data_IF_654841896984
#
_entry.id   IF_654841896984
#
_cell.length_a   1.000
_cell.length_b   1.000
_cell.length_c   1.000
_cell.angle_alpha   90.00
_cell.angle_beta   90.00
_cell.angle_gamma   90.00
#
_symmetry.space_group_name_H-M   'P 1'
#
loop_
_entity.id
_entity.type
_entity.pdbx_description
1 polymer ?
#
# COMPACT_ATOMS: atom_id res chain seq x y z
N UNK A 1 -1.22 -22.67 3.63
CA UNK A 1 -1.53 -21.45 4.54
C UNK A 1 -2.77 -21.17 4.14
N UNK A 2 -3.40 -20.52 5.72
CA UNK A 2 -4.55 -19.54 5.16
C UNK A 2 -4.54 -18.23 4.77
N UNK A 3 -5.00 -17.78 3.46
CA UNK A 3 -4.56 -16.76 3.38
C UNK A 3 -5.75 -15.77 3.83
N UNK A 4 -5.44 -14.66 4.66
CA UNK A 4 -6.76 -13.87 4.66
C UNK A 4 -7.89 -13.42 3.62
N UNK A 5 -8.89 -13.28 3.61
CA UNK A 5 -9.83 -13.06 2.57
C UNK A 5 -9.04 -11.47 2.54
N UNK A 6 -9.62 -11.46 1.29
CA UNK A 6 -9.61 -9.81 0.47
C UNK A 6 -10.65 -8.28 1.47
N UNK A 7 -11.09 -8.88 2.09
CA UNK A 7 -11.49 -8.52 2.66
C UNK A 7 -11.25 -8.45 4.46
N UNK A 8 -9.99 -8.28 4.35
CA UNK A 8 -9.38 -7.92 6.15
C UNK A 8 -9.25 -6.19 6.25
N UNK A 9 -10.01 -6.19 7.65
CA UNK A 9 -10.23 -4.63 7.94
C UNK A 9 -8.28 -4.67 8.70
N UNK A 10 -7.56 -5.16 8.24
CA UNK A 10 -5.63 -4.64 8.89
C UNK A 10 -5.17 -4.43 7.30
N UNK A 11 -5.32 -3.48 6.79
CA UNK A 11 -4.93 -2.78 5.70
C UNK A 11 -3.48 -1.81 6.56
N UNK A 12 -2.12 -2.10 5.52
CA UNK A 12 -1.03 -1.01 5.86
C UNK A 12 -1.42 0.08 5.76
N UNK A 13 -1.03 1.21 6.10
CA UNK A 13 -1.48 2.85 5.67
C UNK A 13 -0.12 3.16 5.67
N UNK A 14 0.01 4.39 5.13
CA UNK A 14 0.69 5.58 4.98
C UNK A 14 0.26 6.29 5.64
N UNK A 15 0.53 6.69 7.18
CA UNK A 15 0.68 7.76 7.69
C UNK A 15 0.95 8.99 7.76
N UNK A 16 0.63 10.90 8.05
CA UNK A 16 1.01 11.83 8.10
C UNK A 16 1.31 12.08 8.94
N UNK A 17 1.90 13.78 9.75
CA UNK A 17 0.75 14.24 10.50
C UNK A 17 0.02 15.13 10.29
N UNK A 18 -1.38 15.64 10.72
CA UNK A 18 -1.91 17.03 10.28
C UNK A 18 -1.74 17.76 9.52
N UNK A 19 -0.36 18.53 9.94
CA UNK A 19 0.82 19.59 9.05
C UNK A 19 0.91 19.49 7.67
N UNK A 20 1.43 18.00 7.68
CA UNK A 20 1.85 17.56 6.17
C UNK A 20 1.56 16.94 5.38
N UNK A 21 -0.11 16.58 5.89
CA UNK A 21 -0.39 15.35 4.83
C UNK A 21 -0.80 15.73 3.45
N UNK A 22 -0.79 17.31 3.40
CA UNK A 22 -1.25 17.49 2.21
C UNK A 22 0.30 18.08 1.10
N UNK A 23 1.29 18.02 2.23
CA UNK A 23 2.81 18.21 1.57
C UNK A 23 3.19 17.73 0.24
N UNK A 24 3.33 18.03 -1.07
CA UNK A 24 3.81 17.63 -2.28
C UNK A 24 4.89 16.26 -2.34
N UNK A 25 5.26 16.19 -1.12
CA UNK A 25 6.49 15.35 -1.12
C UNK A 25 5.67 14.01 -0.76
N UNK A 26 4.75 14.27 0.22
CA UNK A 26 3.87 12.79 0.77
C UNK A 26 2.84 12.60 -0.52
N UNK A 27 2.43 13.50 -1.25
CA UNK A 27 1.25 12.94 -2.13
C UNK A 27 2.06 12.58 -3.26
N UNK A 28 3.34 13.07 -3.78
CA UNK A 28 4.08 12.09 -4.66
C UNK A 28 4.32 10.60 -4.24
N UNK A 29 5.39 10.35 -2.29
CA UNK A 29 4.94 9.15 -1.85
C UNK A 29 3.84 8.06 -1.95
N UNK A 30 2.67 8.80 -1.90
CA UNK A 30 1.43 8.00 -1.50
C UNK A 30 0.80 7.43 -3.27
N UNK A 31 0.69 8.27 -4.25
CA UNK A 31 0.85 8.30 -5.54
C UNK A 31 2.50 6.87 -6.27
N UNK A 32 3.52 7.01 -5.92
CA UNK A 32 4.20 5.92 -5.79
C UNK A 32 4.01 4.45 -5.34
N UNK A 33 3.75 4.60 -4.10
CA UNK A 33 2.81 3.28 -3.13
C UNK A 33 1.75 2.48 -3.93
N UNK A 34 0.62 3.42 -4.34
CA UNK A 34 -0.01 3.35 -5.41
C UNK A 34 -0.11 2.70 -6.33
N UNK A 35 1.57 2.92 -6.94
CA UNK A 35 1.49 2.58 -8.79
C UNK A 35 1.09 1.02 -9.14
N UNK A 36 0.98 0.94 -10.30
CA UNK A 36 1.02 0.22 -10.87
C UNK A 36 2.30 -1.26 -10.91
N UNK A 37 3.43 -0.38 -10.77
CA UNK A 37 4.77 -0.89 -10.64
C UNK A 37 5.39 -1.23 -9.14
N UNK A 38 4.30 -0.59 -8.23
CA UNK A 38 3.98 -1.50 -6.40
C UNK A 38 3.42 -2.55 -6.60
N UNK A 39 1.83 -2.41 -6.85
CA UNK A 39 1.27 -3.77 -6.68
C UNK A 39 2.24 -4.93 -7.78
N UNK A 40 2.84 -4.14 -9.09
CA UNK A 40 3.67 -5.86 -9.66
C UNK A 40 4.84 -6.05 -8.65
N UNK A 41 5.38 -5.43 -7.96
CA UNK A 41 6.75 -5.63 -6.97
C UNK A 41 5.56 -6.56 -6.41
N UNK A 42 4.94 -6.17 -5.59
CA UNK A 42 4.24 -6.85 -4.51
C UNK A 42 3.90 -8.07 -4.71
N UNK A 43 3.18 -8.78 -6.04
CA UNK A 43 2.69 -9.58 -6.05
C UNK A 43 3.96 -10.74 -6.37
N UNK A 44 4.74 -9.97 -7.37
CA UNK A 44 5.99 -10.86 -7.10
C UNK A 44 6.90 -11.52 -6.39
N UNK A 45 6.98 -10.52 -5.42
CA UNK A 45 8.04 -10.72 -4.14
C UNK A 45 7.55 -11.66 -3.28
N UNK A 46 5.98 -11.20 -3.00
CA UNK A 46 5.41 -12.20 -2.09
C UNK A 46 4.70 -13.16 -2.13
N UNK A 47 4.35 -13.62 -3.32
CA UNK A 47 3.50 -14.52 -4.25
C UNK A 47 2.55 -14.88 -2.96
N UNK A 48 1.60 -13.82 -3.08
CA UNK A 48 0.39 -14.15 -2.60
C UNK A 48 0.57 -13.66 -0.72
N UNK A 49 1.68 -13.81 0.00
CA UNK A 49 1.64 -13.36 1.62
C UNK A 49 1.51 -11.98 1.69
N UNK A 50 1.75 -11.14 0.81
CA UNK A 50 1.05 -9.78 1.20
C UNK A 50 0.10 -9.89 -0.60
N UNK A 51 -0.75 -8.65 0.08
CA UNK A 51 -1.81 -8.23 -0.93
C UNK A 51 -2.02 -6.99 -1.16
N UNK A 52 -1.82 -6.25 -2.04
CA UNK A 52 -2.17 -4.78 -2.66
C UNK A 52 -3.50 -4.63 -2.52
N UNK A 53 -3.48 -3.50 -1.58
CA UNK A 53 -5.08 -2.50 -1.13
C UNK A 53 -5.38 -1.43 -1.50
N UNK A 54 -5.11 -1.27 -2.88
CA UNK A 54 -5.04 -0.47 -3.69
C UNK A 54 -5.38 -0.73 -5.12
#
# INVERSE_FOLDING_TARGET
LLLEDSKSPYVNFLVARPDNKDDPRVQKLAAALTSPTARAFIEKTYGGAVQPAF
#
